data_IF_489768816174
#
_entry.id   IF_489768816174
#
_cell.length_a   1.000
_cell.length_b   1.000
_cell.length_c   1.000
_cell.angle_alpha   90.00
_cell.angle_beta   90.00
_cell.angle_gamma   90.00
#
_symmetry.space_group_name_H-M   'P 1'
#
loop_
_entity.id
_entity.type
_entity.pdbx_description
1 polymer ?
#
# COMPACT_ATOMS: atom_id res chain seq x y z
N UNK A 1 -8.65 -27.58 -1.84
CA UNK A 1 -7.38 -26.71 -1.95
C UNK A 1 -7.95 -25.31 -2.45
N UNK A 2 -7.79 -24.68 -1.23
CA UNK A 2 -8.42 -23.21 -1.65
C UNK A 2 -7.40 -22.60 -2.12
N UNK A 3 -7.67 -21.69 -3.28
CA UNK A 3 -7.17 -20.69 -4.34
C UNK A 3 -5.84 -19.97 -3.02
N UNK A 4 -5.21 -20.01 -3.45
CA UNK A 4 -3.85 -19.11 -3.40
C UNK A 4 -4.13 -17.64 -3.20
N UNK A 5 -4.91 -17.08 -2.31
CA UNK A 5 -5.30 -15.41 -2.35
C UNK A 5 -4.30 -14.85 -3.38
N UNK A 6 -4.35 -14.42 -4.06
CA UNK A 6 -3.89 -13.28 -5.07
C UNK A 6 -2.80 -12.28 -4.16
N UNK A 7 -1.94 -11.68 -4.57
CA UNK A 7 -1.54 -10.48 -3.74
C UNK A 7 -1.98 -9.46 -4.28
N UNK A 8 -2.06 -8.27 -3.49
CA UNK A 8 -2.82 -7.21 -4.15
C UNK A 8 -1.87 -6.64 -5.30
N UNK A 9 -2.50 -6.22 -6.19
CA UNK A 9 -1.44 -5.20 -7.20
C UNK A 9 -1.08 -3.99 -6.48
N UNK A 10 0.05 -3.24 -7.22
CA UNK A 10 0.19 -2.29 -6.94
C UNK A 10 -0.43 -0.89 -7.20
N UNK A 11 -1.59 -0.99 -8.24
CA UNK A 11 -2.45 -0.21 -8.36
C UNK A 11 -3.60 -0.27 -7.15
N UNK A 12 -3.74 -1.37 -6.75
CA UNK A 12 -4.66 -1.95 -5.65
C UNK A 12 -4.00 -1.19 -4.48
N UNK A 13 -2.81 -1.33 -4.12
CA UNK A 13 -2.79 -0.38 -2.69
C UNK A 13 -2.06 0.80 -2.67
N UNK A 14 -2.16 1.39 -3.89
CA UNK A 14 -1.94 2.71 -4.24
C UNK A 14 -3.49 3.10 -4.02
N UNK A 15 -4.83 2.38 -4.50
CA UNK A 15 -5.82 2.85 -4.35
C UNK A 15 -6.46 2.78 -2.70
N UNK A 16 -6.13 1.83 -2.08
CA UNK A 16 -6.30 1.80 -0.63
C UNK A 16 -5.72 2.45 0.28
N UNK A 17 -4.88 3.00 -0.14
CA UNK A 17 -3.91 4.50 0.54
C UNK A 17 -4.98 5.14 0.43
N UNK A 18 -5.29 6.18 -1.00
CA UNK A 18 -5.81 6.91 -1.22
C UNK A 18 -7.37 6.86 -0.34
N UNK A 19 -8.32 5.84 -0.64
CA UNK A 19 -9.11 5.40 0.08
C UNK A 19 -9.47 4.94 1.52
N UNK A 20 -8.45 5.33 1.99
CA UNK A 20 -8.07 5.57 3.54
C UNK A 20 -7.70 6.79 3.84
N UNK A 21 -7.06 7.55 3.84
CA UNK A 21 -6.13 8.62 3.29
C UNK A 21 -6.18 10.00 2.04
N UNK A 22 -6.96 10.67 2.44
CA UNK A 22 -7.44 11.59 1.14
C UNK A 22 -6.11 11.99 0.99
N UNK A 23 -5.04 12.54 1.51
CA UNK A 23 -3.90 12.77 1.19
C UNK A 23 -3.15 12.07 0.44
N UNK A 24 -3.08 10.91 0.74
CA UNK A 24 -2.46 9.62 0.17
C UNK A 24 -1.56 9.16 1.34
N UNK A 25 -1.94 9.63 2.63
CA UNK A 25 -0.62 9.15 3.70
C UNK A 25 -1.24 8.46 5.09
N UNK A 26 -0.95 8.00 4.88
CA UNK A 26 -1.08 6.39 5.77
C UNK A 26 -0.17 5.59 7.02
N UNK A 27 -0.39 5.14 8.36
CA UNK A 27 0.38 4.15 8.41
C UNK A 27 0.08 2.75 8.13
N UNK A 28 1.22 1.59 7.97
CA UNK A 28 1.39 0.40 7.63
C UNK A 28 0.15 -0.65 8.09
N UNK A 29 0.19 -0.73 8.99
CA UNK A 29 -0.74 -0.86 10.31
C UNK A 29 -2.33 -0.41 9.79
N UNK A 30 -2.39 1.08 9.39
CA UNK A 30 -3.82 1.20 8.65
C UNK A 30 -4.26 0.68 7.61
N UNK A 31 -3.07 0.52 6.64
CA UNK A 31 -3.10 -0.24 5.14
C UNK A 31 -3.85 -1.67 5.48
N UNK A 32 -3.01 -2.56 6.27
CA UNK A 32 -3.44 -4.00 7.14
C UNK A 32 -4.81 -3.63 7.64
N UNK A 33 -5.64 -3.14 7.50
CA UNK A 33 -6.82 -3.88 7.83
C UNK A 33 -8.18 -3.10 6.57
N UNK A 34 -7.51 -2.56 5.61
CA UNK A 34 -7.99 -2.80 4.59
C UNK A 34 -8.08 -4.27 3.69
N UNK A 35 -6.76 -5.23 4.27
CA UNK A 35 -6.74 -6.20 3.12
C UNK A 35 -6.80 -7.35 4.25
N UNK A 36 -8.00 -7.60 4.99
CA UNK A 36 -8.39 -8.76 5.98
C UNK A 36 -7.91 -9.89 5.58
N UNK A 37 -7.35 -10.78 5.91
CA UNK A 37 -7.27 -11.99 6.09
C UNK A 37 -5.64 -11.77 4.78
N UNK A 38 -5.15 -11.09 4.67
CA UNK A 38 -4.06 -10.68 4.12
C UNK A 38 -2.72 -11.01 5.11
N UNK A 39 -1.77 -12.46 4.81
CA UNK A 39 -0.81 -12.18 6.42
C UNK A 39 0.03 -10.67 6.07
N UNK A 40 0.85 -10.60 7.07
CA UNK A 40 1.62 -9.19 7.18
C UNK A 40 2.81 -9.43 6.45
N UNK A 41 3.65 -10.46 5.82
CA UNK A 41 4.91 -10.92 5.12
C UNK A 41 4.04 -10.81 3.67
N UNK A 42 2.47 -11.14 3.23
CA UNK A 42 2.57 -10.74 1.96
C UNK A 42 1.56 -9.20 1.38
N UNK A 43 1.45 -8.45 2.71
CA UNK A 43 1.15 -7.14 2.74
C UNK A 43 2.32 -6.55 2.40
N UNK A 44 3.12 -7.17 3.15
CA UNK A 44 4.77 -6.48 2.85
C UNK A 44 5.39 -6.90 1.25
N UNK A 45 4.95 -7.88 1.01
CA UNK A 45 5.76 -7.98 -0.42
C UNK A 45 5.07 -7.24 -1.27
N UNK A 46 3.51 -6.97 -1.34
CA UNK A 46 2.96 -6.23 -2.09
C UNK A 46 3.25 -4.99 -2.14
N UNK A 47 3.71 -3.84 -1.09
CA UNK A 47 3.91 -2.81 -0.66
C UNK A 47 5.06 -2.82 -1.36
N UNK A 48 6.01 -3.26 -1.11
CA UNK A 48 7.64 -3.27 -1.62
C UNK A 48 7.51 -3.83 -3.13
N UNK A 49 6.82 -4.04 -3.68
CA UNK A 49 6.53 -3.70 -5.65
C UNK A 49 5.72 -2.65 -5.54
N UNK A 50 4.55 -1.67 -4.89
CA UNK A 50 4.24 -0.36 -5.15
C UNK A 50 5.56 0.36 -5.20
N UNK A 51 6.60 0.41 -3.91
CA UNK A 51 7.81 1.18 -3.84
C UNK A 51 8.60 1.16 -5.06
N UNK A 52 9.21 -0.80 -5.23
CA UNK A 52 10.12 -0.93 -6.42
C UNK A 52 9.52 0.00 -7.81
N UNK A 53 8.13 0.12 -7.98
CA UNK A 53 7.84 1.06 -9.31
C UNK A 53 7.68 2.88 -8.70
N UNK A 54 7.97 2.97 -7.91
CA UNK A 54 8.05 4.14 -7.31
C UNK A 54 6.82 4.81 -6.95
N UNK A 55 5.87 3.95 -6.92
CA UNK A 55 3.77 4.54 -6.77
C UNK A 55 3.99 5.22 -5.01
N UNK A 56 4.38 4.49 -3.95
CA UNK A 56 4.55 5.10 -2.20
C UNK A 56 5.84 4.66 -2.42
N UNK A 57 5.89 5.51 -1.22
CA UNK A 57 7.01 5.91 -0.50
C UNK A 57 6.79 5.27 0.90
N UNK A 58 7.53 4.46 1.14
CA UNK A 58 7.61 3.95 3.02
C UNK A 58 9.02 4.47 3.59
N UNK A 59 8.43 5.29 4.76
CA UNK A 59 9.61 5.66 5.52
C UNK A 59 9.11 4.89 6.67
N UNK A 60 10.35 4.98 7.60
CA UNK A 60 10.39 4.56 9.33
C UNK A 60 10.09 6.11 9.61
N UNK A 61 9.27 5.99 11.18
CA UNK A 61 8.96 7.42 11.29
C UNK A 61 9.36 7.52 12.79
N UNK A 62 9.36 8.44 13.42
CA UNK A 62 9.92 8.80 14.79
C UNK A 62 9.68 7.71 16.11
N UNK A 63 8.34 7.79 15.66
CA UNK A 63 7.13 6.57 16.70
C UNK A 63 7.69 5.31 16.18
N UNK A 64 9.10 4.82 15.59
CA UNK A 64 9.37 3.32 14.65
C UNK A 64 8.57 2.83 14.20
N UNK A 65 7.00 2.83 13.67
CA UNK A 65 6.13 3.24 13.00
C UNK A 65 6.55 2.95 11.16
N UNK A 66 6.30 2.22 10.23
CA UNK A 66 6.20 2.79 8.99
C UNK A 66 4.98 3.43 8.07
N UNK A 67 5.25 4.70 7.84
CA UNK A 67 3.70 5.43 6.65
C UNK A 67 4.55 5.46 5.56
N UNK A 68 3.74 5.18 5.09
CA UNK A 68 3.55 5.37 3.20
C UNK A 68 2.99 6.35 3.21
N UNK A 69 3.17 6.88 1.84
CA UNK A 69 3.23 7.82 1.54
C UNK A 69 2.58 7.49 0.05
N UNK A 70 1.47 8.24 -1.00
CA UNK A 70 1.72 8.16 -2.12
C UNK A 70 2.28 9.25 -3.37
N UNK A 71 3.34 8.89 -4.13
CA UNK A 71 4.12 9.60 -5.18
C UNK A 71 3.37 10.57 -5.77
N UNK A 72 3.97 11.36 -6.52
CA UNK A 72 3.05 11.81 -7.90
C UNK A 72 2.91 10.67 -8.53
N UNK A 73 4.34 10.20 -9.14
CA UNK A 73 3.77 8.70 -9.77
C UNK A 73 2.26 8.22 -9.63
N UNK A 74 2.45 7.40 -8.27
CA UNK A 74 1.19 6.94 -7.95
C UNK A 74 -0.19 8.01 -7.96
N UNK A 75 -0.27 8.92 -7.98
CA UNK A 75 -1.61 9.87 -7.80
C UNK A 75 -1.83 10.07 -9.39
N UNK A 76 -0.84 10.00 -10.18
CA UNK A 76 -0.90 10.16 -11.72
C UNK A 76 -1.63 8.46 -12.31
N UNK A 77 -1.09 7.65 -11.37
CA UNK A 77 -1.63 6.55 -12.18
C UNK A 77 -2.95 6.31 -11.49
N UNK A 78 -3.59 6.60 -10.63
CA UNK A 78 -4.50 6.18 -9.47
C UNK A 78 -5.63 7.24 -10.51
N UNK A 79 -5.47 8.59 -11.11
CA UNK A 79 -6.12 9.35 -11.73
C UNK A 79 -6.73 8.70 -13.35
N UNK A 80 -5.43 8.35 -13.40
CA UNK A 80 -5.26 7.75 -15.17
C UNK A 80 -6.21 6.27 -15.05
N UNK A 81 -6.65 5.57 -13.94
CA UNK A 81 -7.34 4.58 -13.82
C UNK A 81 -8.90 4.65 -14.15
#
# INVERSE_FOLDING_TARGET
>A
MSPRRALPTPEQIVAAIVALADDGFCRRSELAQRFPGLGARDLRRALRRAVAQGLVIERRGPDGGFHLAVSSEGWDLHRSG
#
